data_IF_764964490471
#
_entry.id   IF_764964490471
#
_cell.length_a   1.000
_cell.length_b   1.000
_cell.length_c   1.000
_cell.angle_alpha   90.00
_cell.angle_beta   90.00
_cell.angle_gamma   90.00
#
_symmetry.space_group_name_H-M   'P 1'
#
loop_
_entity.id
_entity.type
_entity.pdbx_description
1 polymer ?
#
# COMPACT_ATOMS: atom_id res chain seq x y z
N UNK A 1 4.96 -14.05 -15.51
CA UNK A 1 5.53 -12.81 -15.91
C UNK A 1 6.34 -12.32 -14.20
N UNK A 2 5.64 -12.75 -13.19
CA UNK A 2 6.74 -12.25 -11.79
C UNK A 2 7.71 -13.08 -11.70
N UNK A 3 7.96 -14.33 -12.44
CA UNK A 3 9.45 -14.95 -11.79
C UNK A 3 10.78 -14.02 -11.97
N UNK A 4 11.78 -14.23 -10.80
CA UNK A 4 12.59 -13.45 -10.59
C UNK A 4 12.33 -11.92 -10.27
N UNK A 5 11.21 -11.07 -10.28
CA UNK A 5 10.62 -9.79 -10.31
C UNK A 5 10.98 -9.60 -8.77
N UNK A 6 11.91 -8.36 -8.33
CA UNK A 6 11.91 -7.63 -6.55
C UNK A 6 11.23 -6.19 -6.86
N UNK A 7 11.04 -5.87 -5.86
CA UNK A 7 10.95 -4.29 -5.99
C UNK A 7 12.34 -3.83 -5.54
N UNK A 8 13.29 -4.27 -5.32
CA UNK A 8 14.40 -3.55 -5.16
C UNK A 8 15.92 -4.63 -4.96
N UNK A 9 17.39 -4.45 -5.30
CA UNK A 9 18.08 -4.95 -5.35
C UNK A 9 18.08 -5.21 -3.85
N UNK A 10 18.68 -6.63 -3.09
CA UNK A 10 18.51 -7.39 -1.83
C UNK A 10 16.98 -7.56 -1.65
N UNK A 11 16.05 -6.99 -2.10
CA UNK A 11 14.72 -7.15 -1.69
C UNK A 11 14.43 -8.68 -2.33
N UNK A 12 13.09 -9.01 -1.27
CA UNK A 12 12.61 -10.30 -1.21
C UNK A 12 11.97 -10.74 -2.79
N UNK A 13 11.76 -11.78 -2.90
CA UNK A 13 11.08 -11.74 -4.40
C UNK A 13 9.62 -11.71 -4.18
N UNK A 14 9.14 -10.82 -5.30
CA UNK A 14 7.66 -10.36 -5.87
C UNK A 14 6.55 -11.88 -5.74
N UNK A 15 5.58 -11.81 -5.15
CA UNK A 15 4.94 -12.77 -5.04
C UNK A 15 3.20 -12.70 -5.51
N UNK A 16 2.66 -13.30 -6.37
CA UNK A 16 1.53 -13.28 -6.95
C UNK A 16 0.51 -13.25 -5.59
N UNK A 17 -0.27 -12.37 -5.39
CA UNK A 17 -1.32 -11.90 -4.76
C UNK A 17 -2.28 -13.41 -4.56
N UNK A 18 -2.44 -13.83 -3.67
CA UNK A 18 -3.41 -15.03 -3.29
C UNK A 18 -4.66 -14.92 -4.05
N UNK A 19 -5.62 -16.23 -4.23
CA UNK A 19 -6.46 -15.59 -5.25
C UNK A 19 -7.84 -16.03 -4.23
N UNK A 20 -7.45 -16.29 -3.11
CA UNK A 20 -8.56 -15.95 -1.80
C UNK A 20 -8.42 -14.72 -0.82
N UNK A 21 -7.41 -13.87 -1.31
CA UNK A 21 -7.08 -12.51 -0.78
C UNK A 21 -7.56 -11.62 -1.24
N UNK A 22 -8.74 -12.04 -2.74
CA UNK A 22 -9.20 -10.73 -3.59
C UNK A 22 -10.35 -11.44 -3.71
N UNK A 23 -11.54 -10.32 -4.22
CA UNK A 23 -12.80 -10.85 -5.35
C UNK A 23 -12.37 -9.68 -6.10
N UNK A 24 -13.30 -9.95 -6.82
CA UNK A 24 -13.86 -9.12 -8.45
C UNK A 24 -14.98 -9.41 -8.75
N UNK A 25 -15.44 -8.13 -9.07
CA UNK A 25 -17.08 -7.84 -9.59
C UNK A 25 -17.28 -8.45 -10.92
N UNK A 26 -16.06 -8.49 -11.67
CA UNK A 26 -15.93 -8.81 -13.54
C UNK A 26 -14.92 -9.22 -13.96
N UNK A 27 -14.76 -10.05 -14.32
CA UNK A 27 -13.19 -10.37 -15.41
C UNK A 27 -13.60 -9.24 -16.60
N UNK A 28 -14.46 -8.83 -17.02
CA UNK A 28 -14.68 -8.24 -18.17
C UNK A 28 -14.64 -6.10 -17.58
N UNK A 29 -13.93 -5.48 -18.68
CA UNK A 29 -13.90 -4.30 -18.49
C UNK A 29 -14.41 -3.31 -19.84
N UNK A 30 -15.96 -2.69 -19.07
CA UNK A 30 -16.10 -2.01 -20.53
C UNK A 30 -16.10 -0.22 -20.58
N UNK A 31 -15.13 0.49 -21.34
CA UNK A 31 -15.57 1.67 -21.45
C UNK A 31 -16.70 2.19 -22.17
N UNK A 32 -17.43 2.89 -21.94
CA UNK A 32 -18.83 3.49 -22.35
C UNK A 32 -18.63 4.28 -23.49
N UNK A 33 -19.40 4.28 -24.46
CA UNK A 33 -19.81 5.20 -25.76
C UNK A 33 -19.67 6.81 -24.78
N UNK A 34 -18.54 7.49 -25.12
CA UNK A 34 -18.46 8.48 -24.80
C UNK A 34 -17.70 8.96 -23.62
N UNK A 35 -17.12 7.49 -22.99
CA UNK A 35 -16.25 7.61 -21.84
C UNK A 35 -14.92 7.03 -22.02
N UNK A 36 -13.47 7.42 -21.41
CA UNK A 36 -12.04 7.36 -22.01
C UNK A 36 -11.61 6.36 -21.26
N UNK A 37 -12.34 6.20 -19.40
CA UNK A 37 -11.99 5.27 -18.94
C UNK A 37 -12.89 3.95 -18.67
N UNK A 38 -12.60 3.01 -18.73
CA UNK A 38 -13.03 1.71 -17.80
C UNK A 38 -12.34 0.88 -16.67
N UNK A 39 -13.55 0.25 -15.68
CA UNK A 39 -12.74 -0.17 -14.19
C UNK A 39 -13.55 -1.12 -13.60
N UNK A 40 -12.60 -1.96 -13.40
CA UNK A 40 -13.43 -2.86 -12.41
C UNK A 40 -13.15 -2.96 -11.09
N UNK A 41 -13.84 -3.15 -9.95
CA UNK A 41 -13.48 -3.15 -8.49
C UNK A 41 -12.96 -4.49 -7.99
N UNK A 42 -11.68 -4.59 -7.49
CA UNK A 42 -10.96 -5.76 -6.66
C UNK A 42 -10.94 -5.37 -5.35
N UNK A 43 -12.04 -6.07 -4.53
CA UNK A 43 -12.44 -6.06 -3.40
C UNK A 43 -11.06 -7.12 -2.23
N UNK A 44 -10.60 -6.36 -0.99
CA UNK A 44 -9.69 -7.06 -1.08
C UNK A 44 -10.16 -7.95 0.51
N UNK A 45 -10.13 -9.05 0.72
CA UNK A 45 -10.74 -10.15 1.83
C UNK A 45 -9.81 -9.64 3.01
N UNK A 46 -11.06 -10.30 4.36
CA UNK A 46 -10.16 -10.62 5.70
C UNK A 46 -8.80 -11.51 5.77
N UNK A 47 -8.95 -12.06 4.58
CA UNK A 47 -7.63 -12.87 4.69
C UNK A 47 -6.37 -12.43 4.63
N UNK A 48 -6.91 -11.73 3.26
CA UNK A 48 -5.34 -10.19 3.12
C UNK A 48 -4.93 -9.49 4.42
N UNK A 49 -5.91 -8.94 5.31
CA UNK A 49 -5.40 -8.50 6.07
C UNK A 49 -4.90 -9.05 7.28
N UNK A 50 -5.44 -9.97 7.27
CA UNK A 50 -4.93 -11.39 8.49
C UNK A 50 -3.18 -11.72 7.79
N UNK A 51 -2.46 -11.23 7.14
CA UNK A 51 -1.63 -11.81 6.51
C UNK A 51 -0.77 -10.80 6.97
N UNK A 52 0.62 -11.28 7.95
CA UNK A 52 1.72 -10.48 8.14
C UNK A 52 2.43 -9.80 7.26
N UNK A 53 2.77 -10.27 5.66
CA UNK A 53 3.31 -10.11 4.93
C UNK A 53 2.59 -9.06 3.85
N UNK A 54 1.19 -9.05 4.63
CA UNK A 54 0.61 -7.70 3.87
C UNK A 54 1.39 -6.45 4.21
N UNK A 55 1.80 -6.42 5.24
CA UNK A 55 2.67 -4.87 5.72
C UNK A 55 3.75 -4.68 5.43
N UNK A 56 4.18 -5.72 4.30
CA UNK A 56 5.36 -5.40 3.26
C UNK A 56 5.50 -5.39 1.94
N UNK A 57 6.35 -4.60 1.18
CA UNK A 57 6.65 -4.80 0.21
C UNK A 57 6.02 -6.43 -0.89
N UNK A 58 5.47 -7.05 -0.71
CA UNK A 58 5.49 -8.72 -1.23
C UNK A 58 4.42 -9.19 -2.40
N UNK A 59 3.35 -8.55 -2.00
CA UNK A 59 2.42 -8.88 -2.63
C UNK A 59 2.25 -8.28 -4.16
N UNK A 60 1.64 -8.56 -5.38
CA UNK A 60 1.23 -8.11 -6.59
C UNK A 60 0.09 -8.83 -7.17
N UNK A 61 -0.53 -7.90 -7.63
CA UNK A 61 -1.65 -8.60 -8.50
C UNK A 61 -1.47 -8.63 -10.02
N UNK A 62 -1.10 -9.24 -10.17
CA UNK A 62 -0.94 -8.67 -11.59
C UNK A 62 -2.11 -9.18 -12.81
N UNK A 63 -2.15 -8.25 -13.51
CA UNK A 63 -3.48 -8.40 -14.40
C UNK A 63 -3.04 -8.54 -16.32
N UNK A 64 -3.83 -9.00 -16.96
CA UNK A 64 -3.41 -9.28 -18.13
C UNK A 64 -4.61 -9.18 -19.24
N UNK A 65 -5.16 -8.37 -19.97
CA UNK A 65 -5.43 -8.40 -21.06
C UNK A 65 -5.33 -9.37 -21.92
N UNK A 66 -6.42 -10.15 -22.52
CA UNK A 66 -6.31 -11.66 -23.07
C UNK A 66 -7.18 -11.10 -24.36
N UNK A 67 -8.21 -10.51 -24.12
CA UNK A 67 -9.08 -10.41 -25.36
C UNK A 67 -9.32 -8.90 -25.47
N UNK A 68 -9.91 -8.03 -26.34
CA UNK A 68 -10.71 -6.92 -26.82
C UNK A 68 -11.76 -7.38 -28.01
N UNK A 69 -12.86 -6.21 -27.56
CA UNK A 69 -13.73 -6.22 -28.79
C UNK A 69 -14.01 -4.63 -28.81
N UNK A 70 -14.27 -4.68 -30.29
CA UNK A 70 -14.40 -3.32 -30.75
C UNK A 70 -13.15 -2.55 -30.67
N UNK A 71 -12.55 -3.12 -31.15
CA UNK A 71 -10.83 -2.40 -30.79
C UNK A 71 -10.19 -3.01 -32.27
N UNK A 72 -8.77 -2.32 -32.47
CA UNK A 72 -8.23 -2.46 -33.64
C UNK A 72 -7.01 -3.94 -33.94
N UNK A 73 -7.05 -3.53 -32.19
CA UNK A 73 -5.43 -4.51 -32.05
C UNK A 73 -5.48 -4.35 -30.26
N UNK A 74 -4.80 -5.24 -29.83
CA UNK A 74 -3.92 -5.37 -28.39
C UNK A 74 -1.97 -5.03 -28.41
N UNK A 75 -2.00 -3.93 -28.34
CA UNK A 75 -0.35 -3.52 -27.75
C UNK A 75 0.16 -4.65 -26.81
N UNK A 76 1.18 -6.16 -27.78
CA UNK A 76 1.85 -7.11 -26.99
C UNK A 76 2.68 -6.34 -25.78
N UNK A 77 3.63 -5.40 -25.48
CA UNK A 77 3.77 -5.03 -24.40
C UNK A 77 3.37 -3.95 -23.33
N UNK A 78 1.79 -3.29 -23.93
CA UNK A 78 0.76 -2.90 -23.38
C UNK A 78 -0.40 -3.86 -22.52
N UNK A 79 -0.23 -4.64 -22.47
CA UNK A 79 -1.48 -5.41 -22.28
C UNK A 79 -1.28 -5.76 -20.77
N UNK A 80 -0.63 -5.38 -20.07
CA UNK A 80 -0.43 -6.49 -18.57
C UNK A 80 -0.33 -4.81 -17.88
N UNK A 81 -0.75 -5.20 -16.32
CA UNK A 81 -0.60 -3.98 -15.42
C UNK A 81 -0.18 -4.92 -13.87
N UNK A 82 0.57 -4.08 -12.97
CA UNK A 82 1.00 -4.56 -12.02
C UNK A 82 0.61 -3.89 -11.01
N UNK A 83 -0.37 -4.74 -9.75
CA UNK A 83 -0.82 -3.51 -8.72
C UNK A 83 -0.18 -4.37 -7.41
N UNK A 84 1.28 -3.33 -7.09
CA UNK A 84 2.06 -3.27 -6.03
C UNK A 84 0.89 -3.46 -4.94
N UNK A 85 0.55 -3.96 -3.71
CA UNK A 85 -0.73 -3.96 -2.68
C UNK A 85 -0.01 -4.56 -1.38
N UNK A 86 -0.07 -3.03 -0.39
CA UNK A 86 0.79 -3.36 1.03
C UNK A 86 -0.62 -2.89 1.88
N UNK A 87 -0.49 -3.46 3.43
CA UNK A 87 -1.48 -2.83 4.15
C UNK A 87 -0.15 -1.38 4.85
N UNK A 88 -0.99 -0.30 4.93
CA UNK A 88 -0.43 0.57 5.69
C UNK A 88 -1.65 0.70 6.83
N UNK A 89 -1.55 1.12 8.41
CA UNK A 89 -2.46 1.26 8.96
C UNK A 89 -2.76 2.50 9.15
N UNK A 90 -4.06 3.21 9.71
CA UNK A 90 -4.42 4.42 9.62
C UNK A 90 -3.36 5.51 10.17
N UNK A 91 -2.58 5.02 11.33
CA UNK A 91 -1.30 5.80 12.37
C UNK A 91 -0.42 5.73 11.54
N UNK A 92 0.45 5.32 10.26
CA UNK A 92 1.36 5.44 9.41
C UNK A 92 1.62 6.36 9.25
N UNK A 93 2.92 7.18 9.64
CA UNK A 93 3.23 8.67 8.70
C UNK A 93 4.21 9.17 10.08
N UNK A 94 4.39 10.30 9.23
CA UNK A 94 5.55 11.24 9.82
C UNK A 94 4.65 12.46 10.79
N UNK A 95 5.02 12.55 12.43
CA UNK A 95 4.09 13.31 12.88
C UNK A 95 4.94 13.92 13.63
N UNK A 96 4.39 15.49 13.58
CA UNK A 96 5.27 16.70 14.73
C UNK A 96 4.68 16.53 15.74
N UNK A 97 5.83 16.42 16.91
CA UNK A 97 5.77 16.28 17.84
C UNK A 97 6.07 17.45 18.77
N UNK A 98 5.66 18.35 19.34
CA UNK A 98 4.74 19.29 19.88
C UNK A 98 4.59 19.57 21.15
N UNK A 99 4.86 20.16 22.16
CA UNK A 99 4.39 20.15 23.50
C UNK A 99 5.95 19.96 24.89
N UNK A 100 5.54 19.88 26.03
CA UNK A 100 6.48 19.64 27.05
C UNK A 100 6.02 18.17 27.61
N UNK A 101 6.91 17.23 28.08
CA UNK A 101 6.44 16.11 28.75
C UNK A 101 7.18 16.92 30.41
N UNK A 102 5.88 16.46 31.07
CA UNK A 102 6.28 16.49 32.29
C UNK A 102 6.27 15.24 33.12
N UNK A 103 7.54 14.89 33.66
CA UNK A 103 7.95 13.47 34.41
C UNK A 103 7.94 14.11 35.97
N UNK A 104 6.88 12.67 36.34
CA UNK A 104 6.90 12.98 38.32
C UNK A 104 7.48 11.62 39.10
N UNK A 105 7.54 11.50 40.27
CA UNK A 105 8.78 10.44 40.42
C UNK A 105 9.93 10.83 41.40
N UNK A 106 10.26 10.15 41.57
CA UNK A 106 11.66 10.11 42.09
C UNK A 106 12.62 10.94 41.23
N UNK A 107 12.61 11.24 40.32
CA UNK A 107 13.63 12.17 39.09
C UNK A 107 12.05 13.31 38.58
N UNK A 108 11.98 14.35 39.09
CA UNK A 108 11.17 14.71 38.50
C UNK A 108 11.73 16.02 37.15
N UNK A 109 11.26 15.72 36.55
CA UNK A 109 11.88 16.98 35.21
C UNK A 109 10.83 17.50 34.21
N UNK A 110 11.44 18.37 33.55
CA UNK A 110 10.28 18.83 32.65
C UNK A 110 11.20 18.89 31.24
N UNK A 111 10.38 18.46 30.19
CA UNK A 111 11.69 18.67 28.67
C UNK A 111 10.48 19.08 27.91
N UNK A 112 10.78 20.55 27.38
CA UNK A 112 10.25 20.97 26.35
C UNK A 112 10.91 20.73 24.56
N UNK A 113 9.10 20.21 24.42
CA UNK A 113 9.52 19.01 22.98
C UNK A 113 9.08 20.62 21.75
N UNK A 114 9.22 21.49 21.95
CA UNK A 114 8.59 22.22 20.57
C UNK A 114 10.53 23.12 20.49
N UNK A 115 10.58 23.72 19.49
CA UNK A 115 11.30 24.89 18.80
C UNK A 115 10.58 26.15 18.55
N UNK A 116 11.36 27.10 18.67
CA UNK A 116 10.59 28.47 17.96
C UNK A 116 9.98 28.46 17.00
N UNK A 117 10.40 27.71 15.97
CA UNK A 117 9.86 27.59 14.66
C UNK A 117 9.19 25.77 14.24
N UNK A 118 7.89 25.93 14.19
CA UNK A 118 7.63 24.74 13.65
C UNK A 118 8.16 24.00 12.69
N UNK A 119 8.92 24.36 12.09
CA UNK A 119 9.65 24.12 10.75
C UNK A 119 11.55 23.18 11.43
N UNK A 120 11.37 23.51 12.37
CA UNK A 120 12.39 23.20 13.50
C UNK A 120 11.77 21.90 14.48
N UNK A 121 11.11 21.74 14.62
CA UNK A 121 10.07 20.63 15.80
C UNK A 121 10.57 19.24 15.74
N UNK A 122 10.54 18.36 16.50
CA UNK A 122 10.99 16.91 15.84
C UNK A 122 9.83 16.37 15.31
N UNK A 123 9.98 15.11 14.15
CA UNK A 123 9.77 14.63 13.45
C UNK A 123 9.73 12.94 13.93
N UNK A 124 8.51 12.34 14.63
CA UNK A 124 8.25 11.28 14.81
C UNK A 124 7.69 10.19 13.53
N UNK A 125 8.35 9.17 12.69
CA UNK A 125 7.83 8.66 11.81
C UNK A 125 7.42 7.32 12.36
N UNK A 126 6.01 6.87 12.21
CA UNK A 126 5.37 5.95 13.43
C UNK A 126 5.48 5.06 11.91
N UNK A 127 5.66 3.85 11.99
CA UNK A 127 5.90 2.77 11.21
C UNK A 127 4.49 1.57 11.44
N UNK A 128 3.94 1.40 10.64
CA UNK A 128 3.53 -0.28 10.55
C UNK A 128 4.29 -1.14 10.80
N UNK A 129 3.56 -2.12 12.26
CA UNK A 129 4.40 -3.45 12.45
C UNK A 129 3.28 -4.33 12.64
N UNK A 130 1.88 -4.30 12.59
CA UNK A 130 1.23 -5.04 12.33
C UNK A 130 -0.35 -4.62 12.02
N UNK A 131 -1.50 -5.21 11.66
CA UNK A 131 -2.57 -4.59 11.83
C UNK A 131 -2.69 -3.60 12.79
N UNK A 132 -2.34 -3.72 13.93
CA UNK A 132 -2.60 -2.93 15.35
C UNK A 132 -1.75 -1.93 15.59
N UNK A 133 -0.30 -2.48 15.26
CA UNK A 133 0.49 -1.77 16.10
C UNK A 133 1.98 -0.79 14.69
N UNK A 134 2.44 -0.05 15.44
CA UNK A 134 2.92 1.36 15.32
C UNK A 134 4.47 1.16 15.31
#
# INVERSE_FOLDING_TARGET
LLTNMRFGAGASPILPLPSNYFTMNSNQIVIKKGEILGGVVVQLTDAFFADPLAISNNYVLPLRMTNVQNADTILADKNFVFYALKFINPWHGNYLRRGSDQMTGSVARNVVRHKQYVENDEVNNLKTKSLNQI
#
